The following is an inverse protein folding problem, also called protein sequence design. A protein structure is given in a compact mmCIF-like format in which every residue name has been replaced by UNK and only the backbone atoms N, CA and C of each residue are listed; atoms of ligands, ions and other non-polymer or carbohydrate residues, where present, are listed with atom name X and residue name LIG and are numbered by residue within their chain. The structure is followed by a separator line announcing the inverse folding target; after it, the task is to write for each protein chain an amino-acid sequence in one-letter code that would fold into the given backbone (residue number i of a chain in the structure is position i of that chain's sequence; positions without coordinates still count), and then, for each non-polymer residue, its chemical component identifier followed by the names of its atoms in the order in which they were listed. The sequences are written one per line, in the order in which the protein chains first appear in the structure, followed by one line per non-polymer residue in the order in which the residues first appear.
data_IF_800250162115
#
_entry.id   IF_800250162115
#
_cell.length_a   1.000
_cell.length_b   1.000
_cell.length_c   1.000
_cell.angle_alpha   90.00
_cell.angle_beta   90.00
_cell.angle_gamma   90.00
#
_symmetry.space_group_name_H-M   'P 1'
#
loop_
_entity.id
_entity.type
_entity.pdbx_description
1 polymer ?
#
# COMPACT_ATOMS: atom_id res chain seq x y z
N UNK A 1 -31.13 22.05 -32.90
CA UNK A 1 -29.18 22.19 -32.85
C UNK A 1 -28.76 22.42 -31.88
N UNK A 2 -28.20 24.19 -32.46
CA UNK A 2 -27.73 25.27 -31.71
C UNK A 2 -27.78 25.09 -29.73
N UNK A 3 -28.76 25.24 -29.65
CA UNK A 3 -29.02 25.18 -28.37
C UNK A 3 -28.14 23.68 -27.61
N UNK A 4 -28.26 22.54 -28.09
CA UNK A 4 -27.88 21.59 -27.76
C UNK A 4 -26.49 21.30 -27.62
N UNK A 5 -25.94 21.46 -29.29
CA UNK A 5 -24.06 21.90 -28.91
C UNK A 5 -23.38 22.66 -28.10
N UNK A 6 -24.08 24.18 -27.90
CA UNK A 6 -23.67 24.78 -26.71
C UNK A 6 -23.29 24.12 -25.13
N UNK A 7 -24.48 23.70 -25.05
CA UNK A 7 -24.80 22.59 -23.55
C UNK A 7 -23.82 21.76 -23.66
N UNK A 8 -23.24 21.02 -24.65
CA UNK A 8 -22.65 19.73 -24.56
C UNK A 8 -21.09 20.78 -24.78
N UNK A 9 -21.11 21.52 -25.23
CA UNK A 9 -19.83 22.09 -25.20
C UNK A 9 -19.13 22.56 -23.93
N UNK A 10 -20.17 23.73 -23.02
CA UNK A 10 -20.00 23.55 -21.65
C UNK A 10 -19.74 22.86 -20.92
N UNK A 11 -20.66 21.91 -20.89
CA UNK A 11 -20.48 20.18 -20.00
C UNK A 11 -19.04 19.69 -20.16
N UNK A 12 -18.41 20.03 -21.69
CA UNK A 12 -16.95 19.22 -21.74
C UNK A 12 -16.28 20.43 -20.90
N UNK A 13 -16.39 21.63 -21.83
CA UNK A 13 -15.55 22.38 -21.07
C UNK A 13 -15.49 22.50 -19.65
N UNK A 14 -16.33 22.19 -18.71
CA UNK A 14 -16.75 22.27 -17.07
C UNK A 14 -15.67 20.52 -16.94
N UNK A 15 -15.92 19.44 -17.80
CA UNK A 15 -15.71 18.40 -17.59
C UNK A 15 -13.99 18.31 -17.55
N UNK A 16 -13.63 18.88 -18.90
CA UNK A 16 -12.08 19.35 -18.69
C UNK A 16 -10.94 20.24 -18.02
N UNK A 17 -11.99 21.07 -17.28
CA UNK A 17 -11.40 22.08 -16.06
C UNK A 17 -11.71 21.24 -14.95
N UNK A 18 -12.65 21.01 -14.25
CA UNK A 18 -12.68 19.36 -13.49
C UNK A 18 -11.46 18.54 -13.65
N UNK A 19 -11.59 17.71 -14.90
CA UNK A 19 -10.20 16.74 -15.17
C UNK A 19 -8.74 17.32 -14.49
N UNK A 20 -8.82 18.96 -15.33
CA UNK A 20 -7.08 19.24 -14.85
C UNK A 20 -6.98 19.33 -13.42
N UNK A 21 -7.86 20.32 -12.84
CA UNK A 21 -7.94 20.35 -11.76
C UNK A 21 -7.69 18.85 -10.47
N UNK A 22 -8.44 18.41 -10.86
CA UNK A 22 -7.84 17.16 -10.10
C UNK A 22 -6.82 16.46 -10.21
N UNK A 23 -6.23 16.43 -11.72
CA UNK A 23 -4.92 16.05 -11.90
C UNK A 23 -3.82 16.62 -11.13
N UNK A 24 -4.01 18.09 -11.01
CA UNK A 24 -3.01 19.03 -10.03
C UNK A 24 -2.83 18.35 -8.61
N UNK A 25 -4.35 18.52 -8.39
CA UNK A 25 -4.34 17.73 -6.89
C UNK A 25 -3.50 16.72 -6.29
N UNK A 26 -3.41 15.46 -7.75
CA UNK A 26 -3.18 14.19 -7.31
C UNK A 26 -1.56 14.29 -7.57
N UNK A 27 -0.91 15.35 -8.58
CA UNK A 27 0.06 15.79 -8.52
C UNK A 27 1.29 16.08 -7.23
N UNK A 28 0.23 17.59 -6.62
CA UNK A 28 0.73 18.42 -5.95
C UNK A 28 0.38 16.94 -4.39
N UNK A 29 -0.07 16.06 -4.20
CA UNK A 29 0.27 15.26 -3.36
C UNK A 29 0.90 14.15 -3.35
N UNK A 30 1.60 13.76 -4.24
CA UNK A 30 2.75 12.95 -5.02
C UNK A 30 3.90 13.75 -4.39
N UNK A 31 3.87 14.77 -4.67
CA UNK A 31 5.00 15.87 -4.26
C UNK A 31 4.93 15.80 -2.65
N UNK A 32 4.26 16.22 -2.11
CA UNK A 32 4.20 15.98 -0.57
C UNK A 32 4.38 14.52 -0.31
N UNK A 33 3.97 13.76 -0.42
CA UNK A 33 4.55 11.84 -0.33
C UNK A 33 6.23 11.80 -0.17
N UNK A 34 6.80 12.39 -1.92
CA UNK A 34 7.81 11.97 -2.00
C UNK A 34 8.60 13.17 -1.03
N UNK A 35 8.57 14.48 -0.62
CA UNK A 35 9.03 14.93 0.34
C UNK A 35 8.72 13.99 2.04
N UNK A 36 8.06 13.31 2.04
CA UNK A 36 7.35 12.66 3.01
C UNK A 36 6.79 13.52 4.35
N UNK A 37 5.68 14.13 3.77
CA UNK A 37 5.08 14.99 4.05
C UNK A 37 3.84 14.59 3.74
N UNK A 38 3.40 13.21 4.71
CA UNK A 38 2.37 12.27 4.86
C UNK A 38 1.19 12.95 5.09
N UNK A 39 1.16 13.74 6.60
CA UNK A 39 0.20 14.62 7.06
C UNK A 39 -0.43 15.34 6.10
N UNK A 40 -0.11 16.20 5.24
CA UNK A 40 -0.49 17.39 4.29
C UNK A 40 -0.83 16.56 3.30
N UNK A 41 -0.62 15.63 2.77
CA UNK A 41 -0.90 14.89 1.86
C UNK A 41 -2.25 14.50 1.92
N UNK A 42 -3.19 13.72 3.25
CA UNK A 42 -3.76 13.56 3.11
C UNK A 42 -5.26 14.07 2.75
N UNK A 43 -5.25 15.41 3.05
CA UNK A 43 -6.51 16.22 3.08
C UNK A 43 -6.66 16.55 1.49
N UNK A 44 -5.61 16.29 0.96
CA UNK A 44 -6.07 16.24 -0.83
C UNK A 44 -5.66 14.86 -1.40
N UNK A 45 -5.28 13.98 -1.29
CA UNK A 45 -6.17 12.78 -1.26
C UNK A 45 -7.41 12.08 -1.41
N UNK A 46 -7.86 12.96 0.02
CA UNK A 46 -9.16 12.61 0.40
C UNK A 46 -10.26 13.70 -0.63
N UNK A 47 -9.95 14.65 -0.90
CA UNK A 47 -10.53 15.46 -1.51
C UNK A 47 -10.26 14.62 -3.18
N UNK A 48 -9.23 14.55 -3.63
CA UNK A 48 -9.32 13.57 -4.74
C UNK A 48 -10.06 12.61 -5.34
N UNK A 49 -9.77 11.85 -3.98
CA UNK A 49 -10.60 10.38 -3.83
C UNK A 49 -11.87 10.48 -3.59
N UNK A 50 -12.30 11.50 -3.13
CA UNK A 50 -13.98 11.49 -3.34
C UNK A 50 -14.59 12.38 -4.52
N UNK A 51 -13.74 12.96 -5.36
CA UNK A 51 -14.17 13.09 -6.59
C UNK A 51 -14.10 11.57 -7.88
N UNK A 52 -13.00 10.72 -7.67
CA UNK A 52 -12.52 9.74 -8.05
C UNK A 52 -12.20 8.50 -7.62
N UNK A 53 -13.52 8.10 -7.23
CA UNK A 53 -13.87 6.78 -6.11
C UNK A 53 -13.31 5.68 -6.49
N UNK A 54 -13.31 5.53 -8.05
CA UNK A 54 -12.26 4.33 -8.77
C UNK A 54 -11.19 4.53 -8.61
N UNK A 55 -10.29 5.44 -8.91
CA UNK A 55 -8.87 5.82 -9.03
C UNK A 55 -7.89 5.27 -7.36
N UNK A 56 -7.88 3.54 -7.95
CA UNK A 56 -6.94 2.57 -7.61
C UNK A 56 -5.67 3.10 -6.75
N UNK A 57 -4.68 4.03 -7.48
CA UNK A 57 -3.58 4.65 -6.94
C UNK A 57 -3.92 5.68 -5.81
N UNK A 58 -4.90 6.30 -5.93
CA UNK A 58 -5.35 7.32 -4.96
C UNK A 58 -5.59 6.93 -3.24
N UNK A 59 -6.66 5.53 -3.52
CA UNK A 59 -6.71 4.89 -2.58
C UNK A 59 -5.10 4.25 -2.06
N UNK A 60 -4.34 3.91 -2.44
CA UNK A 60 -3.35 3.50 -2.15
C UNK A 60 -2.29 4.16 -1.56
N UNK A 61 -2.66 5.65 -2.09
CA UNK A 61 -1.44 6.65 -1.70
C UNK A 61 -2.26 6.99 -0.19
N UNK A 62 -3.06 7.07 0.21
CA UNK A 62 -3.87 7.80 0.72
C UNK A 62 -3.53 6.91 2.63
N UNK A 63 -4.08 5.44 1.91
CA UNK A 63 -3.92 4.08 2.59
C UNK A 63 -1.92 3.96 2.94
N UNK A 64 -1.51 4.45 2.22
CA UNK A 64 0.07 4.88 2.78
C UNK A 64 0.55 5.65 3.47
N UNK A 65 -0.17 6.93 3.17
CA UNK A 65 -0.21 7.82 4.15
C UNK A 65 -0.53 7.95 5.46
N UNK A 66 -1.99 7.19 5.62
CA UNK A 66 -2.40 6.77 6.75
C UNK A 66 -1.22 5.84 7.96
N UNK A 67 -0.66 4.69 7.12
CA UNK A 67 0.58 4.22 7.67
C UNK A 67 0.91 5.06 7.99
N UNK A 68 1.55 5.88 7.21
CA UNK A 68 3.17 6.31 7.76
C UNK A 68 2.93 7.37 8.79
N UNK A 69 1.52 7.95 9.05
CA UNK A 69 1.15 9.19 10.04
C UNK A 69 0.83 8.17 11.34
N UNK A 70 0.51 6.86 11.48
CA UNK A 70 0.29 6.19 12.46
C UNK A 70 -1.58 5.73 12.71
N UNK A 71 -2.03 6.68 11.53
CA UNK A 71 -4.15 5.98 11.64
C UNK A 71 -3.59 4.88 10.73
N UNK A 72 -3.44 3.55 11.62
CA UNK A 72 -3.78 2.20 11.32
C UNK A 72 -5.07 1.98 11.11
N UNK A 73 -5.96 1.98 11.44
CA UNK A 73 -7.40 1.71 11.42
C UNK A 73 -7.65 2.35 10.29
N UNK A 74 -7.93 3.34 9.96
CA UNK A 74 -8.24 4.06 8.52
C UNK A 74 -7.49 3.55 7.26
N UNK A 75 -6.07 3.22 7.62
CA UNK A 75 -5.05 2.04 6.86
C UNK A 75 -5.57 1.21 6.71
N UNK A 76 -6.03 -0.03 7.24
CA UNK A 76 -6.33 -1.37 7.43
C UNK A 76 -7.73 -0.98 6.50
N UNK A 77 -8.44 -0.22 6.67
CA UNK A 77 -9.88 -0.04 6.39
C UNK A 77 -10.11 -0.06 4.60
N UNK A 78 -8.85 1.09 4.34
CA UNK A 78 -8.46 1.44 2.65
C UNK A 78 -8.03 0.48 2.01
N UNK A 79 -6.93 -0.77 3.01
CA UNK A 79 -6.44 -1.73 2.20
C UNK A 79 -7.19 -2.74 2.01
N UNK A 80 -8.40 -2.88 3.10
CA UNK A 80 -9.62 -4.14 3.29
C UNK A 80 -10.50 -3.59 1.55
N UNK A 81 -10.96 -2.56 1.81
CA UNK A 81 -11.58 -2.03 0.25
C UNK A 81 -10.64 -2.23 -0.86
N UNK A 82 -9.30 -2.24 -1.35
CA UNK A 82 -8.83 -2.20 -2.50
C UNK A 82 -8.64 -3.57 -2.45
N UNK A 83 -9.21 -4.63 -1.36
CA UNK A 83 -8.62 -6.16 -1.54
C UNK A 83 -10.14 -6.67 -2.10
N UNK A 84 -11.17 -5.99 -1.52
CA UNK A 84 -12.90 -6.44 -1.67
C UNK A 84 -12.78 -6.00 -3.31
N UNK A 85 -12.77 -4.76 -3.84
CA UNK A 85 -12.20 -4.99 -5.37
C UNK A 85 -11.24 -5.48 -5.59
N UNK A 86 -10.01 -6.06 -5.69
CA UNK A 86 -9.14 -6.42 -6.23
C UNK A 86 -8.43 -7.51 -5.17
N UNK A 87 -9.02 -8.77 -5.25
CA UNK A 87 -8.50 -9.85 -4.21
C UNK A 87 -7.21 -10.41 -4.73
N UNK A 88 -6.90 -10.25 -5.79
CA UNK A 88 -5.40 -10.39 -6.25
C UNK A 88 -4.35 -9.59 -6.23
N UNK A 89 -4.72 -8.39 -5.42
CA UNK A 89 -3.21 -7.37 -5.35
C UNK A 89 -2.71 -7.29 -4.17
N UNK A 90 -1.61 -8.54 -4.36
CA UNK A 90 -0.62 -8.71 -3.33
C UNK A 90 0.07 -7.86 -2.57
N UNK A 91 0.25 -5.98 -3.54
CA UNK A 91 1.10 -5.38 -2.80
C UNK A 91 -0.02 -4.98 -1.08
N UNK A 92 -1.26 -5.06 -1.24
CA UNK A 92 -2.20 -4.53 0.01
C UNK A 92 -1.94 -5.34 0.83
N UNK A 93 -2.16 -6.72 0.48
CA UNK A 93 -1.63 -7.68 1.82
C UNK A 93 -0.54 -7.85 2.37
N UNK A 94 0.32 -7.19 1.65
CA UNK A 94 1.75 -7.05 2.08
C UNK A 94 1.80 -5.66 3.01
N UNK A 95 1.27 -4.68 2.54
CA UNK A 95 1.05 -3.42 3.45
C UNK A 95 0.22 -3.84 4.95
N UNK A 96 -0.95 -4.81 4.86
CA UNK A 96 -1.20 -5.46 6.31
C UNK A 96 -1.07 -5.79 7.14
N UNK A 97 0.11 -6.74 6.22
CA UNK A 97 1.18 -7.61 6.80
C UNK A 97 1.82 -6.68 7.23
N UNK A 98 2.52 -5.68 7.31
CA UNK A 98 3.30 -4.73 7.89
C UNK A 98 2.70 -4.32 9.10
N UNK A 99 1.45 -3.70 8.52
CA UNK A 99 0.93 -2.97 9.70
C UNK A 99 0.37 -3.92 11.06
N UNK A 100 -0.06 -4.73 10.98
CA UNK A 100 -0.29 -5.74 11.54
C UNK A 100 1.37 -6.45 12.29
N UNK A 101 2.00 -6.26 11.63
CA UNK A 101 3.35 -6.53 12.09
C UNK A 101 3.89 -5.43 13.38
N UNK A 102 3.57 -4.41 12.90
CA UNK A 102 3.85 -3.38 14.07
C UNK A 102 3.09 -2.90 15.12
N UNK A 103 1.48 -3.95 14.99
CA UNK A 103 0.63 -3.72 15.91
C UNK A 103 1.09 -5.08 17.21
N UNK A 104 1.96 -5.82 16.79
CA UNK A 104 2.27 -6.83 17.65
C UNK A 104 1.40 -8.29 17.17
N UNK A 105 0.53 -7.93 16.08
CA UNK A 105 -0.46 -9.00 15.87
C UNK A 105 0.16 -9.83 14.57
N UNK A 106 1.29 -10.56 15.24
CA UNK A 106 2.46 -11.41 13.92
C UNK A 106 1.49 -12.36 13.47
N UNK A 107 0.26 -13.05 13.92
CA UNK A 107 -0.23 -14.51 13.16
C UNK A 107 -1.18 -13.62 12.39
N UNK A 108 -1.51 -12.43 12.41
CA UNK A 108 -2.35 -11.79 11.56
C UNK A 108 -1.37 -11.41 9.92
N UNK A 109 -0.38 -10.85 10.79
CA UNK A 109 0.75 -10.56 9.88
C UNK A 109 1.20 -11.72 9.12
N UNK A 110 1.32 -12.96 9.38
CA UNK A 110 1.68 -14.19 8.93
C UNK A 110 0.65 -14.60 7.90
N UNK A 111 -1.00 -14.80 8.40
CA UNK A 111 -1.59 -15.06 7.14
C UNK A 111 -1.67 -13.81 6.09
N UNK A 112 -1.37 -12.57 6.16
CA UNK A 112 -1.68 -11.68 5.11
C UNK A 112 -0.18 -12.21 3.97
N UNK A 113 0.96 -12.12 4.81
CA UNK A 113 2.54 -12.22 4.44
C UNK A 113 2.02 -13.56 3.11
N UNK A 114 0.94 -14.65 3.40
CA UNK A 114 1.22 -16.44 2.92
C UNK A 114 0.37 -15.42 2.11
N UNK A 115 -0.96 -14.79 2.25
CA UNK A 115 -1.53 -14.47 0.73
C UNK A 115 -0.73 -13.63 -0.29
N UNK A 116 -0.02 -12.42 0.15
CA UNK A 116 0.67 -12.15 -0.90
C UNK A 116 1.48 -12.97 -1.73
N UNK A 117 2.67 -13.79 -0.81
CA UNK A 117 3.27 -14.91 -1.27
C UNK A 117 2.36 -15.84 -2.51
N UNK A 118 1.60 -15.76 -1.89
CA UNK A 118 0.82 -17.17 -3.27
C UNK A 118 0.91 -16.57 -4.75
N UNK A 119 0.77 -15.17 -4.76
CA UNK A 119 0.86 -14.85 -5.84
C UNK A 119 2.19 -14.26 -6.87
N UNK A 120 2.77 -13.64 -5.54
CA UNK A 120 4.16 -13.13 -6.35
C UNK A 120 5.14 -14.12 -5.39
N UNK A 121 5.95 -15.03 -5.18
CA UNK A 121 6.35 -16.35 -4.48
C UNK A 121 8.04 -15.68 -4.25
N UNK A 122 8.85 -15.02 -4.92
CA UNK A 122 10.22 -14.46 -4.77
C UNK A 122 10.57 -13.28 -4.64
N UNK A 123 9.60 -12.31 -4.23
CA UNK A 123 9.50 -11.24 -4.17
C UNK A 123 10.43 -11.29 -2.76
N UNK A 124 11.60 -10.33 -2.71
CA UNK A 124 12.74 -10.22 -1.17
C UNK A 124 12.05 -9.77 -0.10
N UNK A 125 11.29 -8.40 -0.19
CA UNK A 125 10.53 -8.03 0.85
C UNK A 125 9.76 -9.13 1.20
N UNK A 126 8.57 -9.76 0.55
CA UNK A 126 7.95 -10.31 1.13
C UNK A 126 7.99 -11.96 1.95
N UNK A 127 9.58 -12.35 1.56
CA UNK A 127 9.87 -13.32 2.14
C UNK A 127 10.86 -12.57 3.30
N UNK A 128 11.18 -11.72 3.55
CA UNK A 128 11.47 -10.75 4.58
C UNK A 128 11.03 -10.52 5.54
N UNK A 129 9.66 -10.19 5.44
CA UNK A 129 8.62 -9.98 6.09
C UNK A 129 7.78 -11.08 6.94
N UNK A 130 7.79 -12.55 5.92
CA UNK A 130 7.44 -13.76 6.66
C UNK A 130 8.60 -13.86 6.88
N UNK A 131 9.73 -13.85 7.10
CA UNK A 131 10.99 -14.03 8.11
C UNK A 131 10.80 -13.01 9.13
N UNK A 132 10.49 -12.39 9.36
CA UNK A 132 10.01 -11.28 10.30
C UNK A 132 8.69 -11.98 11.21
N UNK A 133 7.93 -11.89 10.58
CA UNK A 133 6.75 -12.46 11.66
C UNK A 133 6.84 -14.05 11.90
N UNK A 134 7.30 -14.76 11.36
CA UNK A 134 7.64 -16.33 11.82
C UNK A 134 8.63 -16.11 13.47
N UNK A 135 9.68 -15.44 13.29
CA UNK A 135 10.49 -14.65 14.62
C UNK A 135 9.75 -14.16 15.78
N UNK A 136 8.79 -13.50 15.51
CA UNK A 136 8.45 -13.06 16.32
C UNK A 136 6.93 -14.10 16.55
N UNK A 137 6.77 -14.82 16.19
CA UNK A 137 5.47 -15.75 16.50
C UNK A 137 6.62 -17.41 17.39
N UNK A 138 7.61 -17.16 17.49
CA UNK A 138 8.43 -18.29 17.55
C UNK A 138 8.98 -19.26 17.10
N UNK A 139 8.48 -19.04 15.80
CA UNK A 139 9.31 -20.29 14.97
C UNK A 139 10.58 -19.65 13.80
N UNK A 140 11.45 -19.85 15.04
CA UNK A 140 13.23 -19.60 14.77
C UNK A 140 13.28 -20.18 13.55
N UNK A 141 13.06 -21.39 13.56
CA UNK A 141 13.41 -22.44 12.69
C UNK A 141 12.72 -22.28 11.33
N UNK A 142 11.76 -21.86 10.61
CA UNK A 142 11.01 -21.56 9.86
C UNK A 142 11.47 -20.36 8.90
N UNK A 143 11.93 -19.21 10.33
CA UNK A 143 12.20 -17.81 9.89
C UNK A 143 13.35 -17.84 9.31
N UNK A 144 14.55 -18.60 9.63
CA UNK A 144 15.93 -18.59 8.91
C UNK A 144 15.57 -19.62 7.60
N UNK A 145 15.06 -20.07 7.39
CA UNK A 145 14.74 -20.75 5.72
C UNK A 145 13.89 -19.25 5.29
N UNK A 146 13.68 -18.70 5.63
CA UNK A 146 12.81 -17.27 4.69
C UNK A 146 13.74 -16.23 4.78
N UNK A 147 14.85 -16.08 5.57
CA UNK A 147 15.55 -14.60 5.82
C UNK A 147 16.80 -15.14 4.61
N UNK A 148 17.13 -16.93 4.75
CA UNK A 148 17.95 -17.70 3.58
C UNK A 148 17.49 -17.14 2.68
N UNK A 149 16.00 -17.77 1.92
CA UNK A 149 15.56 -17.24 0.73
C UNK A 149 15.38 -15.90 0.44
N UNK A 150 15.09 -15.06 1.27
CA UNK A 150 15.01 -13.01 1.15
C UNK A 150 16.56 -12.78 0.98
N UNK A 151 17.60 -13.19 1.58
CA UNK A 151 18.44 -12.33 1.01
C UNK A 151 19.45 -13.11 -0.58
N UNK A 152 18.76 -14.52 -0.85
CA UNK A 152 19.10 -15.35 -1.78
C UNK A 152 18.13 -14.02 -3.05
N UNK A 153 17.06 -13.78 -2.91
CA UNK A 153 17.04 -12.66 -3.76
C UNK A 153 17.03 -11.57 -3.79
N UNK A 154 18.07 -10.64 -3.04
CA UNK A 154 18.71 -9.78 -2.89
C UNK A 154 18.41 -8.68 -1.98
N UNK A 155 17.55 -9.57 -0.63
CA UNK A 155 17.28 -8.20 0.83
C UNK A 155 18.57 -8.12 1.61
N UNK A 156 18.97 -7.29 1.36
CA UNK A 156 20.12 -7.05 2.27
C UNK A 156 19.85 -6.92 3.84
N UNK A 157 18.52 -6.37 3.97
CA UNK A 157 17.92 -6.47 5.59
C UNK A 157 17.91 -8.01 5.58
N UNK A 158 17.71 -8.98 5.01
CA UNK A 158 17.80 -10.33 4.97
C UNK A 158 18.81 -10.94 5.86
N UNK A 159 19.81 -10.84 4.81
CA UNK A 159 21.35 -10.86 5.02
C UNK A 159 21.84 -10.70 7.07
N UNK A 160 21.06 -9.17 7.23
CA UNK A 160 21.72 -9.25 8.61
C UNK A 160 20.53 -9.95 9.47
N UNK A 161 19.57 -9.80 9.35
CA UNK A 161 18.31 -10.63 10.16
C UNK A 161 19.05 -12.17 9.99
N UNK A 162 19.24 -13.10 9.01
CA UNK A 162 20.21 -14.24 8.63
C UNK A 162 21.27 -14.49 9.85
N UNK A 163 21.84 -13.12 9.92
CA UNK A 163 23.55 -13.18 10.41
C UNK A 163 23.14 -13.23 12.25
N UNK A 164 22.04 -12.44 12.21
CA UNK A 164 21.75 -12.12 13.98
C UNK A 164 20.88 -13.18 14.79
N UNK A 165 20.49 -13.96 13.64
CA UNK A 165 19.77 -15.30 14.09
C UNK A 165 19.73 -16.58 14.17
N UNK A 166 20.46 -16.87 12.84
CA UNK A 166 20.28 -18.34 12.53
C UNK A 166 22.00 -18.36 11.82
N UNK A 167 22.99 -17.83 12.74
CA UNK A 167 24.01 -18.59 12.67
C UNK A 167 24.52 -18.60 14.05
#
# INVERSE_FOLDING_TARGET
MKKYLTLILTLLSFYTLYSQENDTIMDYSMKLIQKQEFAKAIPYLQKYSTSNPDHLNSKLQLAFCYTQTGDLNKSIELYQNILAERPNYHRAYYMLANIYYRQDNSSTALEMINSALSMEESDPDYLLMKGQALRKTGDLKQACKYFKKAKKEGSSEAKFEYTKYCK
#
